data_IF_201185550023
#
_entry.id   IF_201185550023
#
_cell.length_a   1.000
_cell.length_b   1.000
_cell.length_c   1.000
_cell.angle_alpha   90.00
_cell.angle_beta   90.00
_cell.angle_gamma   90.00
#
_symmetry.space_group_name_H-M   'P 1'
#
loop_
_entity.id
_entity.type
_entity.pdbx_description
1 polymer ?
#
# COMPACT_ATOMS: atom_id res chain seq x y z
N UNK A 1 8.21 28.02 0.46
CA UNK A 1 8.55 26.60 0.56
C UNK A 1 7.50 25.57 -0.12
N UNK A 2 7.75 25.23 -1.39
CA UNK A 2 6.64 24.96 -2.03
C UNK A 2 6.39 23.10 -1.68
N UNK A 3 4.88 22.92 -0.94
CA UNK A 3 4.24 21.78 -1.03
C UNK A 3 3.15 21.86 -1.84
N UNK A 4 4.25 20.96 -2.72
CA UNK A 4 3.18 20.43 -3.58
C UNK A 4 2.63 18.87 -3.15
N UNK A 5 1.76 19.03 -1.66
CA UNK A 5 0.66 18.23 -1.54
C UNK A 5 -0.28 18.38 -2.46
N UNK A 6 -0.23 17.78 -3.57
CA UNK A 6 -1.05 17.03 -4.52
C UNK A 6 -2.27 17.00 -4.05
N UNK A 7 -3.74 16.94 -3.50
CA UNK A 7 -4.79 16.17 -2.83
C UNK A 7 -4.30 14.81 -3.38
N UNK A 8 -3.58 13.70 -2.17
CA UNK A 8 -3.79 12.55 -1.99
C UNK A 8 -4.79 12.38 -1.48
N UNK A 9 -5.87 11.39 -1.92
CA UNK A 9 -7.18 11.00 -1.28
C UNK A 9 -6.92 10.86 0.49
N UNK A 10 -6.08 11.62 1.38
CA UNK A 10 -5.66 11.07 2.61
C UNK A 10 -6.73 10.78 3.61
N UNK A 11 -7.89 10.88 2.95
CA UNK A 11 -9.15 11.18 3.76
C UNK A 11 -10.57 10.01 3.35
N UNK A 12 -10.16 9.45 1.94
CA UNK A 12 -10.67 7.84 1.56
C UNK A 12 -10.64 7.16 2.52
N UNK A 13 -11.67 6.75 3.65
CA UNK A 13 -11.70 5.77 4.43
C UNK A 13 -11.71 4.73 3.63
N UNK A 14 -11.04 4.44 2.42
CA UNK A 14 -11.18 3.28 1.40
C UNK A 14 -9.88 2.77 2.08
N UNK A 15 -9.79 1.36 3.49
CA UNK A 15 -8.87 0.54 3.31
C UNK A 15 -9.04 -0.37 1.79
N UNK A 16 -7.45 0.09 0.98
CA UNK A 16 -7.65 -1.05 0.01
C UNK A 16 -7.13 -2.19 0.31
N UNK A 17 -6.47 -2.69 1.47
CA UNK A 17 -6.42 -3.98 2.47
C UNK A 17 -7.25 -4.64 2.50
N UNK A 18 -8.73 -4.13 2.40
CA UNK A 18 -9.94 -5.16 2.17
C UNK A 18 -10.17 -5.64 0.63
N UNK A 19 -9.64 -5.06 -0.46
CA UNK A 19 -9.69 -5.37 -1.58
C UNK A 19 -9.00 -6.92 -1.49
N UNK A 20 -9.73 -7.99 -2.22
CA UNK A 20 -9.37 -9.24 -2.41
C UNK A 20 -7.76 -9.40 -3.20
N UNK A 21 -7.06 -9.70 -3.30
CA UNK A 21 -5.60 -9.79 -3.83
C UNK A 21 -5.06 -8.16 -3.71
N UNK A 22 -5.62 -7.49 -2.56
CA UNK A 22 -4.13 -6.43 -2.39
C UNK A 22 -3.04 -6.33 -1.71
N UNK A 23 -2.62 -7.65 -1.54
CA UNK A 23 -1.68 -7.94 -0.94
C UNK A 23 -1.73 -9.18 -1.49
N UNK A 24 -0.19 -10.32 -1.12
CA UNK A 24 -0.41 -11.18 -1.22
C UNK A 24 -0.12 -11.91 0.46
N UNK A 25 0.88 -11.01 0.87
CA UNK A 25 0.93 -11.46 2.52
C UNK A 25 0.62 -10.51 3.57
N UNK A 26 1.33 -9.85 4.13
CA UNK A 26 1.10 -8.46 4.83
C UNK A 26 0.36 -7.10 3.86
N UNK A 27 -0.47 -6.52 4.67
CA UNK A 27 -1.03 -5.38 4.18
C UNK A 27 -0.95 -4.54 5.07
N UNK A 28 -0.73 -3.47 4.78
CA UNK A 28 -0.29 -1.57 5.49
C UNK A 28 -1.26 -1.01 5.34
N UNK A 29 -2.38 -0.62 5.67
CA UNK A 29 -3.44 0.65 5.40
C UNK A 29 -2.51 2.02 5.97
N UNK A 30 -2.56 2.88 4.67
CA UNK A 30 -2.04 4.38 5.02
C UNK A 30 -2.79 5.22 4.66
N UNK A 31 -2.73 6.25 5.80
CA UNK A 31 -3.65 7.70 5.20
C UNK A 31 -3.53 8.38 3.90
N UNK A 32 -4.00 7.50 2.67
CA UNK A 32 -4.12 8.39 1.01
C UNK A 32 -3.59 6.85 0.35
N UNK A 33 -3.02 6.30 0.82
CA UNK A 33 -2.54 4.50 0.08
C UNK A 33 -2.61 3.48 1.02
N UNK A 34 -1.76 2.44 0.48
CA UNK A 34 -1.55 1.30 0.72
C UNK A 34 -0.35 0.47 0.50
N UNK A 35 0.41 0.09 1.97
CA UNK A 35 1.86 -0.46 1.18
C UNK A 35 1.73 -2.31 1.45
N UNK A 36 2.09 -3.21 0.78
CA UNK A 36 2.42 -4.25 0.93
C UNK A 36 3.55 -4.57 1.97
N UNK A 37 3.58 -5.30 2.52
CA UNK A 37 4.90 -5.65 3.92
C UNK A 37 4.96 -7.34 3.47
N UNK A 38 6.17 -7.86 3.25
CA UNK A 38 6.81 -9.00 3.18
C UNK A 38 7.46 -9.31 3.78
N UNK A 39 7.47 -10.80 4.04
CA UNK A 39 8.03 -11.71 5.17
C UNK A 39 9.51 -12.01 5.21
N UNK A 40 10.63 -11.61 6.12
CA UNK A 40 12.06 -11.82 6.00
C UNK A 40 12.31 -12.58 5.37
N UNK A 41 13.30 -11.92 4.28
CA UNK A 41 13.75 -12.87 3.45
C UNK A 41 12.51 -12.94 1.79
N UNK A 42 11.84 -12.16 1.71
CA UNK A 42 11.27 -11.59 0.74
C UNK A 42 11.03 -10.10 0.24
N UNK A 43 10.75 -10.22 -1.07
CA UNK A 43 10.68 -8.71 -1.74
C UNK A 43 9.65 -8.68 -1.98
N UNK A 44 9.36 -7.18 -2.38
CA UNK A 44 7.75 -6.68 -2.57
C UNK A 44 8.58 -6.53 -4.54
N UNK A 45 7.46 -7.65 -5.17
CA UNK A 45 7.63 -7.09 -7.08
C UNK A 45 7.66 -6.31 -7.73
N UNK A 46 7.41 -6.13 -8.50
CA UNK A 46 7.10 -4.88 -9.33
C UNK A 46 5.77 -4.30 -9.43
N UNK A 47 5.20 -5.57 -9.41
CA UNK A 47 3.28 -5.25 -9.23
C UNK A 47 3.13 -4.79 -7.52
N UNK A 48 3.81 -4.43 -6.60
CA UNK A 48 3.64 -3.97 -5.74
C UNK A 48 2.58 -4.87 -4.11
N UNK A 49 2.30 -6.01 -4.55
CA UNK A 49 1.59 -6.90 -4.16
C UNK A 49 1.95 -8.49 -3.84
N UNK A 50 2.85 -8.83 -4.75
CA UNK A 50 3.61 -10.22 -4.78
C UNK A 50 4.74 -9.97 -4.07
N UNK A 51 4.70 -10.94 -2.59
CA UNK A 51 6.52 -11.03 -2.74
C UNK A 51 7.06 -12.99 -2.69
N UNK A 52 8.17 -12.48 -3.46
CA UNK A 52 8.84 -13.70 -4.03
C UNK A 52 10.16 -13.31 -3.54
#
# INVERSE_FOLDING_TARGET
MSVSMRPSPALTNINECEVRDACQHECMNTPGSHRCLCPAGYRLMTNGKTCQ
#
